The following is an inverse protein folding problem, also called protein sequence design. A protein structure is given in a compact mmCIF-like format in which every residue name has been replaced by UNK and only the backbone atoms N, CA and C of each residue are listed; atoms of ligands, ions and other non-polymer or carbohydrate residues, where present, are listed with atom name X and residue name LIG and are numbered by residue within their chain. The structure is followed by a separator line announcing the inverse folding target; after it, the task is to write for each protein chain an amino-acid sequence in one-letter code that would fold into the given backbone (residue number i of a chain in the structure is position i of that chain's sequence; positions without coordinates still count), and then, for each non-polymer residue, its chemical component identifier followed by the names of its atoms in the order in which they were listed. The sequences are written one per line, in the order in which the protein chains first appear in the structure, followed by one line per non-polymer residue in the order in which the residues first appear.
data_IF_811464212903
#
_entry.id   IF_811464212903
#
_cell.length_a   1.000
_cell.length_b   1.000
_cell.length_c   1.000
_cell.angle_alpha   90.00
_cell.angle_beta   90.00
_cell.angle_gamma   90.00
#
_symmetry.space_group_name_H-M   'P 1'
#
loop_
_entity.id
_entity.type
_entity.pdbx_description
1 polymer ?
#
# COMPACT_ATOMS: atom_id res chain seq x y z
N UNK A 1 -20.30 10.10 21.57
CA UNK A 1 -20.51 9.92 20.38
C UNK A 1 -18.98 8.62 20.12
N UNK A 2 -19.54 7.13 19.54
CA UNK A 2 -18.33 6.43 18.82
C UNK A 2 -17.84 6.98 17.91
N UNK A 3 -17.08 7.47 18.33
CA UNK A 3 -15.61 7.84 16.51
C UNK A 3 -15.82 6.40 15.46
N UNK A 4 -16.26 6.36 14.83
CA UNK A 4 -16.17 4.92 13.45
C UNK A 4 -15.34 5.74 12.60
N UNK A 5 -14.51 5.03 12.24
CA UNK A 5 -12.82 5.55 11.43
C UNK A 5 -13.05 4.66 10.19
N UNK A 6 -13.11 4.72 8.67
CA UNK A 6 -12.74 3.99 7.78
C UNK A 6 -11.35 3.67 7.89
N UNK A 7 -10.84 2.41 7.25
CA UNK A 7 -10.39 1.85 7.45
C UNK A 7 -9.60 0.35 7.94
N UNK A 8 -8.84 -0.18 7.21
CA UNK A 8 -8.42 -1.60 7.18
C UNK A 8 -8.54 -2.40 9.12
N UNK A 9 -9.12 -3.39 9.71
CA UNK A 9 -9.16 -3.67 10.82
C UNK A 9 -7.96 -4.48 11.05
N UNK A 10 -7.54 -5.24 10.05
CA UNK A 10 -6.39 -5.97 10.03
C UNK A 10 -5.40 -5.40 10.51
N UNK A 11 -4.38 -6.18 11.69
CA UNK A 11 -2.94 -5.43 12.23
C UNK A 11 -2.71 -6.18 11.65
N UNK A 12 -1.19 -5.52 11.05
CA UNK A 12 0.05 -6.12 10.68
C UNK A 12 1.36 -4.95 11.73
N UNK A 13 2.05 -5.53 12.03
CA UNK A 13 3.59 -4.78 13.19
C UNK A 13 4.16 -3.62 11.58
N UNK A 14 5.06 -2.87 12.44
CA UNK A 14 5.69 -1.81 10.97
C UNK A 14 7.32 -2.99 10.55
N UNK A 15 7.73 -4.00 11.64
CA UNK A 15 8.18 -5.07 11.08
C UNK A 15 8.16 -5.67 10.26
N UNK A 16 6.89 -6.29 10.01
CA UNK A 16 6.18 -7.40 9.18
C UNK A 16 5.99 -6.50 7.56
N UNK A 17 5.33 -5.14 7.93
CA UNK A 17 5.05 -4.34 7.04
C UNK A 17 6.57 -4.20 6.10
N UNK A 18 7.42 -3.83 6.64
CA UNK A 18 9.20 -3.52 6.20
C UNK A 18 9.57 -4.51 5.25
N UNK A 19 9.35 -5.61 5.89
CA UNK A 19 10.08 -7.17 5.25
C UNK A 19 8.91 -7.03 4.00
N UNK A 20 7.89 -7.46 4.04
CA UNK A 20 6.77 -7.22 3.16
C UNK A 20 7.00 -6.59 2.01
N UNK A 21 7.50 -5.20 2.53
CA UNK A 21 7.81 -4.01 1.30
C UNK A 21 9.07 -4.57 0.31
N UNK A 22 10.02 -4.68 1.42
CA UNK A 22 11.58 -5.23 1.23
C UNK A 22 11.27 -6.52 -0.15
N UNK A 23 10.55 -7.41 -0.05
CA UNK A 23 10.45 -8.47 -0.46
C UNK A 23 9.75 -8.45 -1.64
N UNK A 24 8.75 -7.39 -1.93
CA UNK A 24 8.31 -7.05 -3.05
C UNK A 24 8.03 -6.46 -3.87
N UNK A 25 9.46 -5.02 -3.51
CA UNK A 25 10.04 -4.47 -4.23
C UNK A 25 11.34 -4.98 -4.62
N UNK A 26 12.26 -6.35 -3.84
CA UNK A 26 13.49 -6.84 -4.65
C UNK A 26 14.59 -6.42 -3.88
N UNK A 27 14.59 -5.11 -2.80
CA UNK A 27 15.22 -4.89 -2.11
C UNK A 27 16.03 -4.72 -1.32
N UNK A 28 17.33 -4.41 -1.46
CA UNK A 28 18.35 -4.74 -0.84
C UNK A 28 18.49 -3.85 0.70
N UNK A 29 17.96 -3.15 0.33
CA UNK A 29 17.81 -1.99 1.87
C UNK A 29 17.81 -2.58 3.20
N UNK A 30 18.24 -2.20 4.03
CA UNK A 30 18.56 -2.30 5.35
C UNK A 30 17.55 -1.54 6.56
N UNK A 31 17.09 -2.81 7.33
CA UNK A 31 16.04 -2.56 8.38
C UNK A 31 16.49 -1.60 9.68
N UNK A 32 16.37 -0.81 9.57
CA UNK A 32 16.84 0.22 10.70
C UNK A 32 16.01 0.62 11.63
N UNK A 33 16.34 0.56 13.08
CA UNK A 33 15.20 0.70 14.16
C UNK A 33 15.35 2.08 14.46
N UNK A 34 14.39 3.49 14.58
CA UNK A 34 14.61 4.21 15.35
C UNK A 34 14.03 4.50 16.39
N UNK A 35 14.02 5.87 17.46
CA UNK A 35 13.39 5.54 18.72
C UNK A 35 11.18 5.81 17.95
N UNK A 36 11.22 5.61 18.85
CA UNK A 36 9.23 6.36 18.21
C UNK A 36 8.76 7.44 18.44
N UNK A 37 8.63 8.56 17.61
CA UNK A 37 8.11 9.86 18.18
C UNK A 37 7.07 9.95 19.09
N UNK A 38 7.26 11.28 19.50
CA UNK A 38 6.27 11.13 20.66
C UNK A 38 5.27 11.25 20.86
N UNK A 39 4.57 11.52 19.60
CA UNK A 39 3.03 11.88 19.24
C UNK A 39 2.69 10.49 18.39
N UNK A 40 3.85 9.41 18.08
CA UNK A 40 3.00 8.41 17.44
C UNK A 40 2.26 7.12 18.14
N UNK A 41 0.91 7.13 17.60
CA UNK A 41 0.47 5.81 18.49
C UNK A 41 1.21 4.18 18.18
N UNK A 42 1.32 4.24 19.69
CA UNK A 42 2.01 2.18 19.38
C UNK A 42 1.08 1.00 18.56
N UNK A 43 -0.33 1.50 18.19
CA UNK A 43 -1.16 1.14 17.99
C UNK A 43 -2.29 1.69 16.90
N UNK A 44 -2.77 1.45 15.75
CA UNK A 44 -3.71 1.79 15.24
C UNK A 44 -4.77 0.67 14.83
N UNK A 45 -6.00 0.73 15.34
CA UNK A 45 -7.09 -0.32 15.03
C UNK A 45 -8.41 0.57 14.53
N UNK A 46 -8.60 0.80 13.41
CA UNK A 46 -9.94 1.04 12.94
C UNK A 46 -11.36 0.42 13.74
N UNK A 47 -12.25 0.95 14.54
CA UNK A 47 -13.49 0.39 14.31
C UNK A 47 -14.45 0.40 13.64
N UNK A 48 -14.92 0.14 12.82
CA UNK A 48 -15.83 -0.08 11.64
C UNK A 48 -17.32 -0.28 11.30
N UNK A 49 -17.64 -0.89 12.57
CA UNK A 49 -18.74 -1.66 12.84
C UNK A 49 -19.59 -0.28 12.21
N UNK A 50 -19.87 0.88 12.44
CA UNK A 50 -20.81 1.62 12.20
C UNK A 50 -20.92 1.76 10.22
N UNK A 51 -19.58 1.95 9.98
CA UNK A 51 -19.50 1.66 8.44
C UNK A 51 -20.00 0.15 7.70
N UNK A 52 -19.71 -0.82 8.40
CA UNK A 52 -20.27 -1.85 8.18
C UNK A 52 -22.09 -2.26 8.25
N UNK A 53 -22.67 -1.53 9.11
CA UNK A 53 -23.78 -1.48 9.54
C UNK A 53 -24.92 0.04 8.67
N UNK A 54 -24.17 0.89 8.19
CA UNK A 54 -25.11 2.10 8.05
C UNK A 54 -24.64 2.05 6.65
N UNK A 55 -23.56 2.00 5.98
CA UNK A 55 -23.22 1.99 4.77
C UNK A 55 -23.18 0.62 3.57
N UNK A 56 -22.97 -0.54 4.68
CA UNK A 56 -22.59 -1.77 4.26
C UNK A 56 -21.14 -1.82 3.22
N UNK A 57 -20.17 -1.09 4.14
CA UNK A 57 -18.63 -0.29 3.50
C UNK A 57 -17.83 -1.96 4.51
N UNK A 58 -17.21 -2.56 3.93
CA UNK A 58 -15.85 -2.79 4.24
C UNK A 58 -15.09 -2.97 3.10
N UNK A 59 -13.41 -2.94 4.02
CA UNK A 59 -12.32 -3.09 3.16
C UNK A 59 -12.00 -4.51 2.53
N UNK A 60 -12.28 -4.57 0.87
CA UNK A 60 -12.46 -5.69 0.35
C UNK A 60 -10.69 -6.20 -0.40
N UNK A 61 -9.97 -5.28 -0.53
CA UNK A 61 -8.49 -5.08 -0.89
C UNK A 61 -7.25 -5.28 0.21
N UNK A 62 -7.17 -6.70 0.34
CA UNK A 62 -6.69 -7.06 1.37
C UNK A 62 -4.96 -6.33 1.10
N UNK A 63 -4.05 -6.48 1.95
CA UNK A 63 -3.05 -5.44 2.34
C UNK A 63 -1.84 -5.73 1.49
N UNK A 64 -1.56 -7.37 0.95
CA UNK A 64 -0.29 -7.55 -0.05
C UNK A 64 -1.30 -7.65 -1.44
N UNK A 65 -2.39 -7.65 -1.74
CA UNK A 65 -2.58 -6.79 -3.53
C UNK A 65 -2.59 -5.34 -3.34
N UNK A 66 -2.45 -4.68 -2.25
CA UNK A 66 -2.71 -3.09 -2.14
C UNK A 66 -1.01 -3.09 -2.19
N UNK A 67 0.39 -3.86 -1.89
CA UNK A 67 1.33 -3.01 -1.84
C UNK A 67 1.92 -3.82 -3.02
N UNK A 68 1.30 -5.02 -3.75
CA UNK A 68 1.23 -5.45 -5.29
C UNK A 68 1.56 -4.53 -6.17
N UNK A 69 0.23 -3.96 -5.71
CA UNK A 69 -0.01 -2.87 -7.17
C UNK A 69 0.85 -1.44 -6.83
N UNK A 70 0.81 -1.01 -5.46
CA UNK A 70 1.60 -0.07 -5.01
C UNK A 70 3.06 -0.44 -5.65
N UNK A 71 3.77 -1.31 -5.28
CA UNK A 71 5.21 -1.65 -5.90
C UNK A 71 4.87 -1.32 -7.71
N UNK A 72 4.17 -1.69 -8.14
CA UNK A 72 4.06 -1.81 -9.74
C UNK A 72 3.42 -0.34 -10.52
N UNK A 73 3.12 0.21 -9.34
CA UNK A 73 2.94 1.88 -9.62
C UNK A 73 3.96 2.49 -9.85
N UNK A 74 5.25 2.16 -8.71
CA UNK A 74 5.89 2.94 -8.25
C UNK A 74 7.41 2.61 -9.50
N UNK A 75 7.22 1.28 -9.81
CA UNK A 75 8.36 0.88 -10.81
C UNK A 75 8.15 1.24 -12.13
N UNK A 76 6.45 2.00 -12.38
CA UNK A 76 6.02 2.51 -13.77
C UNK A 76 6.39 3.53 -13.88
N UNK A 77 6.46 4.48 -12.77
CA UNK A 77 6.47 5.73 -12.45
C UNK A 77 7.89 6.60 -12.30
N UNK A 78 8.99 5.37 -11.85
CA UNK A 78 10.50 5.52 -12.18
C UNK A 78 10.93 4.97 -13.14
N UNK A 79 9.95 4.68 -14.20
CA UNK A 79 10.79 4.14 -15.78
C UNK A 79 11.33 2.84 -15.14
N UNK A 80 11.18 1.92 -14.23
CA UNK A 80 11.98 0.74 -14.02
C UNK A 80 11.27 -0.71 -14.60
N UNK A 81 9.91 -0.44 -15.51
CA UNK A 81 9.82 -1.70 -16.45
C UNK A 81 10.71 -2.31 -17.51
N UNK A 82 10.49 -3.57 -17.58
CA UNK A 82 10.97 -3.92 -18.56
C UNK A 82 10.41 -3.44 -19.75
N UNK A 83 11.31 -3.86 -20.75
CA UNK A 83 11.38 -3.04 -22.27
C UNK A 83 10.10 -3.71 -23.24
N UNK A 84 9.15 -3.83 -22.57
CA UNK A 84 7.70 -4.81 -22.59
C UNK A 84 7.18 -3.27 -22.63
N UNK A 85 7.17 -2.18 -21.83
CA UNK A 85 6.47 -1.21 -21.64
C UNK A 85 6.86 -0.36 -23.25
N UNK A 86 8.21 -0.17 -23.55
CA UNK A 86 8.18 0.75 -24.85
C UNK A 86 7.98 -0.31 -25.88
N UNK A 87 7.48 -1.88 -25.75
CA UNK A 87 6.80 -2.25 -27.10
C UNK A 87 5.14 -1.55 -26.99
N UNK A 88 4.59 -1.55 -25.90
CA UNK A 88 3.45 -0.96 -25.58
C UNK A 88 2.82 1.09 -26.51
N UNK A 89 4.29 1.57 -25.77
CA UNK A 89 4.69 3.19 -26.29
C UNK A 89 4.83 3.09 -27.97
N UNK A 90 5.40 2.17 -28.33
CA UNK A 90 5.70 2.14 -29.79
C UNK A 90 4.33 1.55 -30.68
N UNK A 91 3.57 0.84 -30.17
CA UNK A 91 2.24 0.31 -30.63
C UNK A 91 1.24 1.32 -30.72
N UNK A 92 1.41 2.94 -31.84
CA UNK A 92 0.72 3.38 -31.87
C UNK A 92 -0.68 4.27 -31.28
N UNK A 93 -1.51 4.01 -29.96
CA UNK A 93 -2.56 5.02 -29.31
C UNK A 93 -2.16 5.82 -28.65
N UNK A 94 -1.90 6.78 -29.94
CA UNK A 94 -1.72 8.10 -29.03
C UNK A 94 -2.36 8.85 -28.16
N UNK A 95 -1.76 9.37 -27.24
CA UNK A 95 -2.05 10.07 -26.39
C UNK A 95 -1.19 11.65 -26.94
N UNK A 96 -1.79 12.50 -26.79
CA UNK A 96 -1.60 13.65 -27.71
C UNK A 96 -1.17 14.28 -26.47
N UNK A 97 0.01 15.10 -26.76
CA UNK A 97 -0.03 16.86 -25.44
C UNK A 97 0.53 16.90 -24.70
#
# INVERSE_FOLDING_TARGET
MSRSTSGNPAEITIKEFAEEIRALAGSKSEIVYKPLPQDDPKQRKPDITRAETHLGWQPIVPLQDGLQRTVADFRARLGMMPALYSLFRDWGLGVRG
#
